data_IF_072985318625
#
_entry.id   IF_072985318625
#
_cell.length_a   1.000
_cell.length_b   1.000
_cell.length_c   1.000
_cell.angle_alpha   90.00
_cell.angle_beta   90.00
_cell.angle_gamma   90.00
#
_symmetry.space_group_name_H-M   'P 1'
#
loop_
_entity.id
_entity.type
_entity.pdbx_description
1 polymer ?
#
# COMPACT_ATOMS: atom_id res chain seq x y z
N UNK A 1 -12.63 44.04 1.88
CA UNK A 1 -12.25 42.66 2.86
C UNK A 1 -13.79 42.89 3.84
N UNK A 2 -14.30 43.69 4.05
CA UNK A 2 -15.67 43.39 4.87
C UNK A 2 -16.76 43.39 4.44
N UNK A 3 -17.11 43.36 3.27
CA UNK A 3 -18.08 42.46 2.43
C UNK A 3 -18.05 41.31 2.43
N UNK A 4 -16.74 40.76 1.85
CA UNK A 4 -16.51 39.51 2.23
C UNK A 4 -16.53 38.32 3.42
N UNK A 5 -16.50 39.68 4.56
CA UNK A 5 -16.25 38.71 5.84
C UNK A 5 -18.11 38.62 6.12
N UNK A 6 -18.73 39.79 5.80
CA UNK A 6 -20.33 40.07 5.58
C UNK A 6 -21.08 38.51 4.84
N UNK A 7 -20.82 38.51 4.00
CA UNK A 7 -21.54 37.30 2.59
C UNK A 7 -21.08 36.10 3.29
N UNK A 8 -19.37 35.60 4.07
CA UNK A 8 -19.48 34.50 4.48
C UNK A 8 -20.52 34.41 5.64
N UNK A 9 -20.68 35.17 6.35
CA UNK A 9 -21.12 34.97 7.58
C UNK A 9 -23.10 34.90 7.10
N UNK A 10 -23.35 35.32 6.29
CA UNK A 10 -24.57 35.13 5.88
C UNK A 10 -25.01 33.79 5.29
N UNK A 11 -23.48 33.35 4.25
CA UNK A 11 -23.82 31.97 4.54
C UNK A 11 -23.62 30.66 5.10
N UNK A 12 -22.92 30.90 6.58
CA UNK A 12 -23.10 30.00 7.50
C UNK A 12 -24.35 30.23 8.49
N UNK A 13 -25.15 31.49 8.21
CA UNK A 13 -26.97 31.54 8.65
C UNK A 13 -27.99 30.85 8.16
N UNK A 14 -27.19 30.50 6.88
CA UNK A 14 -28.18 30.26 5.76
C UNK A 14 -27.86 28.85 5.12
N UNK A 15 -26.81 28.40 5.92
CA UNK A 15 -26.45 26.85 5.17
C UNK A 15 -25.29 26.22 5.88
N UNK A 16 -25.19 26.81 6.91
CA UNK A 16 -24.27 26.07 8.18
C UNK A 16 -22.90 26.01 7.81
N UNK A 17 -22.57 25.58 8.73
CA UNK A 17 -20.85 25.74 8.49
C UNK A 17 -20.66 24.54 7.65
N UNK A 18 -18.97 24.98 6.99
CA UNK A 18 -18.44 24.09 6.00
C UNK A 18 -17.22 23.73 6.79
N UNK A 19 -16.79 22.77 7.06
CA UNK A 19 -15.63 22.14 7.15
C UNK A 19 -14.18 22.04 6.14
N UNK A 20 -13.30 22.64 6.33
CA UNK A 20 -12.00 22.25 5.75
C UNK A 20 -11.33 20.80 5.71
N UNK A 21 -11.92 20.02 6.79
CA UNK A 21 -11.04 18.97 7.11
C UNK A 21 -9.39 19.54 7.73
N UNK A 22 -8.71 18.29 7.67
CA UNK A 22 -7.47 18.65 7.68
C UNK A 22 -6.46 18.35 6.54
N UNK A 23 -6.63 19.78 5.57
CA UNK A 23 -5.73 20.30 4.70
C UNK A 23 -4.34 20.00 4.93
N UNK A 24 -3.29 18.86 4.68
CA UNK A 24 -1.63 19.55 4.86
C UNK A 24 -1.71 20.41 3.60
N UNK A 25 -0.45 21.40 3.74
CA UNK A 25 0.20 21.82 3.19
C UNK A 25 1.14 20.81 1.99
N UNK A 26 1.23 21.52 0.85
CA UNK A 26 1.08 20.10 -0.01
C UNK A 26 2.46 20.86 -1.30
N UNK A 27 2.90 22.09 -0.91
CA UNK A 27 3.50 22.58 -1.34
C UNK A 27 5.02 22.48 -2.06
N UNK A 28 5.41 21.46 -0.74
CA UNK A 28 6.71 20.79 -0.88
C UNK A 28 6.67 20.14 -1.87
N UNK A 29 5.07 18.96 -1.81
CA UNK A 29 5.50 17.92 -3.16
C UNK A 29 5.32 18.18 -3.92
N UNK A 30 4.39 19.12 -4.56
CA UNK A 30 4.40 20.01 -5.83
C UNK A 30 5.85 20.32 -6.04
N UNK A 31 6.69 20.85 -5.58
CA UNK A 31 8.11 21.27 -6.02
C UNK A 31 8.77 20.25 -6.19
N UNK A 32 8.41 18.94 -6.02
CA UNK A 32 8.84 17.62 -6.18
C UNK A 32 8.62 17.22 -7.51
N UNK A 33 7.60 17.12 -7.76
CA UNK A 33 6.84 16.64 -9.32
C UNK A 33 7.33 17.65 -10.07
N UNK A 34 7.88 18.69 -9.63
CA UNK A 34 8.32 19.63 -10.85
C UNK A 34 10.01 19.69 -11.84
N UNK A 35 10.17 18.77 -10.55
CA UNK A 35 11.74 18.38 -10.93
C UNK A 35 12.09 16.50 -11.11
N UNK A 36 11.00 16.07 -11.29
CA UNK A 36 10.62 14.74 -12.17
C UNK A 36 10.52 13.73 -10.75
N UNK A 37 10.02 14.34 -9.86
CA UNK A 37 10.18 13.16 -8.83
C UNK A 37 8.95 12.68 -8.51
N UNK A 38 8.92 10.74 -8.68
CA UNK A 38 7.87 10.28 -8.17
C UNK A 38 7.57 10.64 -6.68
N UNK A 39 5.99 10.89 -5.89
CA UNK A 39 5.25 10.70 -5.34
C UNK A 39 5.63 9.53 -4.86
N UNK A 40 5.34 9.49 -2.82
CA UNK A 40 4.71 8.46 -2.20
C UNK A 40 3.74 8.12 -2.26
N UNK A 41 3.26 6.94 -1.53
CA UNK A 41 1.73 6.71 -1.11
C UNK A 41 1.07 7.99 -0.49
N UNK A 42 2.21 8.29 1.12
CA UNK A 42 1.05 9.29 1.56
C UNK A 42 1.51 10.53 1.04
N UNK A 43 2.27 11.40 0.42
CA UNK A 43 1.79 12.32 -0.59
C UNK A 43 1.10 12.11 -1.40
N UNK A 44 0.69 11.15 -2.10
CA UNK A 44 -0.25 10.94 -3.36
C UNK A 44 -1.76 11.44 -2.30
N UNK A 45 -1.88 10.23 -0.70
CA UNK A 45 -3.23 10.27 -0.40
C UNK A 45 -2.88 12.07 0.23
N UNK A 46 -2.22 12.47 0.63
CA UNK A 46 -2.21 13.49 1.18
C UNK A 46 -3.08 14.95 0.09
N UNK A 47 -2.62 14.63 -1.62
CA UNK A 47 -3.05 15.52 -2.73
C UNK A 47 -4.64 15.04 -2.68
N UNK A 48 -4.76 13.70 -3.00
CA UNK A 48 -6.02 13.26 -2.66
C UNK A 48 -6.88 13.83 -2.07
N UNK A 49 -6.85 14.07 -0.24
CA UNK A 49 -7.44 14.98 0.60
C UNK A 49 -7.32 15.89 0.11
N UNK A 50 -6.34 16.96 -0.31
CA UNK A 50 -7.13 18.27 -0.36
C UNK A 50 -7.95 18.09 -1.97
N UNK A 51 -7.86 17.65 -2.66
CA UNK A 51 -8.83 17.63 -3.90
C UNK A 51 -10.26 17.06 -3.64
N UNK A 52 -10.06 15.78 -2.85
CA UNK A 52 -12.33 15.86 -2.17
C UNK A 52 -12.64 16.60 -1.25
N UNK A 53 -11.64 17.52 -0.35
CA UNK A 53 -11.53 18.62 0.28
C UNK A 53 -12.08 19.49 -0.75
N UNK A 54 -11.60 20.07 -1.86
CA UNK A 54 -11.62 21.37 -3.25
C UNK A 54 -13.34 20.60 -3.32
N UNK A 55 -13.38 19.71 -4.14
CA UNK A 55 -14.90 19.22 -3.88
C UNK A 55 -15.81 19.10 -2.97
N UNK A 56 -15.76 18.93 -1.89
CA UNK A 56 -16.89 19.29 -1.12
C UNK A 56 -16.76 20.61 -0.72
N UNK A 57 -16.12 21.46 -1.00
CA UNK A 57 -15.86 23.16 -0.57
C UNK A 57 -17.17 23.85 -1.69
N UNK A 58 -16.52 23.33 -3.13
CA UNK A 58 -16.64 23.70 -4.54
C UNK A 58 -18.40 23.59 -4.33
N UNK A 59 -18.85 22.01 -3.84
CA UNK A 59 -20.25 21.41 -3.69
C UNK A 59 -21.16 22.35 -2.24
N UNK A 60 -20.56 22.78 -1.55
CA UNK A 60 -21.18 23.48 -0.58
C UNK A 60 -21.32 24.65 -1.41
N UNK A 61 -21.22 25.69 -2.32
CA UNK A 61 -21.26 26.73 -2.96
C UNK A 61 -22.47 26.39 -4.04
N UNK A 62 -22.70 25.31 -4.35
CA UNK A 62 -23.64 24.77 -4.88
C UNK A 62 -25.65 24.55 -4.78
N UNK A 63 -25.05 24.17 -3.57
CA UNK A 63 -26.41 23.57 -2.48
C UNK A 63 -27.74 24.81 -3.27
N UNK A 64 -27.70 25.97 -3.28
CA UNK A 64 -28.58 26.72 -3.32
C UNK A 64 -28.75 27.56 -4.76
N UNK A 65 -29.08 27.00 -5.66
CA UNK A 65 -29.46 27.66 -7.13
C UNK A 65 -30.26 28.37 -7.26
N UNK A 66 -31.67 27.86 -6.36
CA UNK A 66 -32.92 28.81 -6.22
C UNK A 66 -33.29 29.78 -5.50
N UNK A 67 -32.03 30.35 -5.30
CA UNK A 67 -32.39 31.51 -4.44
C UNK A 67 -31.67 32.53 -5.84
N UNK A 68 -30.90 32.67 -6.69
CA UNK A 68 -30.84 33.69 -7.75
C UNK A 68 -29.43 34.50 -6.76
N UNK A 69 -28.88 34.41 -5.47
CA UNK A 69 -27.94 35.30 -5.04
C UNK A 69 -26.41 35.18 -5.20
N UNK A 70 -26.15 36.15 -6.07
CA UNK A 70 -24.90 35.93 -6.36
C UNK A 70 -23.86 37.17 -5.23
N UNK A 71 -23.24 36.47 -4.31
CA UNK A 71 -21.92 36.91 -3.51
C UNK A 71 -20.30 37.17 -3.45
N UNK A 72 -19.69 38.45 -2.99
CA UNK A 72 -18.55 38.29 -3.06
C UNK A 72 -17.33 37.26 -3.11
N UNK A 73 -17.84 35.65 -2.55
CA UNK A 73 -17.04 34.47 -2.78
C UNK A 73 -17.71 33.48 -3.79
N UNK A 74 -18.57 34.01 -4.81
CA UNK A 74 -18.75 33.26 -5.71
C UNK A 74 -17.24 32.73 -6.53
N UNK A 75 -17.10 33.54 -7.20
CA UNK A 75 -15.71 34.06 -7.49
C UNK A 75 -14.44 32.99 -7.16
N UNK A 76 -13.91 33.00 -5.78
CA UNK A 76 -13.40 31.79 -4.98
C UNK A 76 -13.63 30.81 -4.74
N UNK A 77 -15.26 30.37 -5.07
CA UNK A 77 -15.56 29.00 -5.11
C UNK A 77 -15.97 28.45 -6.44
N UNK A 78 -15.83 29.59 -7.67
CA UNK A 78 -15.49 29.01 -9.03
C UNK A 78 -14.26 28.91 -9.26
N UNK A 79 -13.29 29.37 -8.56
CA UNK A 79 -11.55 28.71 -9.33
C UNK A 79 -11.37 27.90 -8.30
N UNK A 80 -11.96 26.66 -7.98
CA UNK A 80 -11.95 25.54 -7.07
C UNK A 80 -11.64 24.83 -8.02
N UNK A 81 -10.68 23.80 -8.52
CA UNK A 81 -10.90 22.53 -9.43
C UNK A 81 -10.55 21.47 -8.75
N UNK A 82 -11.81 20.61 -8.72
CA UNK A 82 -11.57 19.12 -7.84
C UNK A 82 -10.50 18.02 -8.00
N UNK A 83 -9.96 18.35 -9.59
CA UNK A 83 -9.78 16.93 -10.20
C UNK A 83 -10.60 15.82 -9.77
N UNK A 84 -11.66 15.65 -9.49
CA UNK A 84 -12.19 14.32 -9.22
C UNK A 84 -11.69 12.97 -9.39
N UNK A 85 -11.40 13.12 -11.40
CA UNK A 85 -11.05 12.08 -11.69
C UNK A 85 -9.31 11.45 -11.31
N UNK A 86 -8.88 12.23 -10.65
CA UNK A 86 -7.35 11.90 -10.24
C UNK A 86 -7.28 11.91 -8.59
N UNK A 87 -8.71 12.32 -8.11
CA UNK A 87 -8.69 11.42 -6.59
C UNK A 87 -9.24 10.79 -6.68
N UNK A 88 -10.34 10.17 -6.97
CA UNK A 88 -10.93 8.92 -7.68
C UNK A 88 -9.79 8.02 -7.84
N UNK A 89 -9.03 7.85 -8.64
CA UNK A 89 -7.69 7.12 -9.51
C UNK A 89 -6.79 6.81 -8.45
N UNK A 90 -6.16 7.81 -7.68
CA UNK A 90 -5.73 7.69 -6.50
C UNK A 90 -5.91 6.84 -5.06
N UNK A 91 -7.52 6.86 -5.12
CA UNK A 91 -8.21 5.97 -4.28
C UNK A 91 -8.54 5.00 -4.88
N UNK A 92 -8.38 4.14 -6.02
CA UNK A 92 -8.56 2.90 -6.43
C UNK A 92 -7.58 2.17 -6.58
N UNK A 93 -6.40 3.25 -6.41
CA UNK A 93 -4.83 2.79 -6.32
C UNK A 93 -4.29 2.14 -5.11
N UNK A 94 -4.60 3.49 -4.15
CA UNK A 94 -3.89 3.68 -2.82
C UNK A 94 -5.25 2.99 -1.51
N UNK A 95 -4.68 1.85 -0.82
CA UNK A 95 -6.28 2.10 0.15
C UNK A 95 -5.42 2.45 1.29
N UNK A 96 -4.21 2.56 1.46
CA UNK A 96 -3.51 3.13 2.71
C UNK A 96 -2.13 3.51 2.45
N UNK A 97 -1.41 4.15 3.93
CA UNK A 97 -0.12 4.46 3.61
C UNK A 97 1.06 3.42 3.33
N UNK A 98 0.68 2.62 3.76
CA UNK A 98 1.47 1.27 3.39
C UNK A 98 0.52 -0.02 2.39
N UNK A 99 -0.53 0.63 1.97
CA UNK A 99 -0.98 -0.95 1.37
C UNK A 99 -1.47 -0.06 -0.33
N UNK A 100 -0.90 -0.58 -1.16
CA UNK A 100 -1.84 -0.06 -2.55
C UNK A 100 -2.92 -1.25 -2.90
N UNK A 101 -3.98 -1.17 -3.66
CA UNK A 101 -4.63 -1.98 -3.94
C UNK A 101 -4.25 -2.93 -5.13
N UNK A 102 -4.73 -3.98 -4.94
CA UNK A 102 -4.85 -5.43 -5.94
C UNK A 102 -4.95 -4.95 -7.40
N UNK A 103 -6.21 -3.93 -7.51
CA UNK A 103 -6.53 -2.95 -8.37
C UNK A 103 -5.73 -2.55 -9.17
N UNK A 104 -5.04 -1.56 -8.52
CA UNK A 104 -3.71 -0.93 -9.14
C UNK A 104 -3.44 -0.82 -10.58
N UNK A 105 -3.25 -1.93 -10.52
CA UNK A 105 -2.42 -2.83 -11.96
C UNK A 105 -2.55 -4.46 -12.24
N UNK A 106 -3.44 -4.70 -13.32
CA UNK A 106 -3.43 -6.29 -13.78
C UNK A 106 -2.10 -6.86 -13.40
N UNK A 107 -1.62 -6.10 -13.63
CA UNK A 107 0.08 -6.62 -13.28
C UNK A 107 0.27 -6.64 -12.07
N UNK A 108 0.31 -5.96 -10.90
CA UNK A 108 0.53 -6.42 -9.20
C UNK A 108 -0.57 -7.28 -9.15
N UNK A 109 -1.64 -7.38 -9.55
CA UNK A 109 -2.41 -8.65 -9.27
C UNK A 109 -2.37 -9.83 -9.28
N UNK A 110 -1.66 -9.63 -10.91
CA UNK A 110 -1.18 -11.46 -11.06
C UNK A 110 0.19 -11.63 -10.80
N UNK A 111 1.20 -10.95 -10.22
CA UNK A 111 1.95 -11.11 -9.25
C UNK A 111 1.76 -11.64 -7.99
N UNK A 112 0.61 -10.98 -7.06
CA UNK A 112 0.14 -11.15 -5.63
C UNK A 112 -0.23 -12.95 -5.68
N UNK A 113 -0.94 -12.61 -6.71
CA UNK A 113 -1.60 -14.79 -6.94
C UNK A 113 -0.45 -15.31 -7.14
N UNK A 114 0.59 -14.83 -7.91
CA UNK A 114 1.52 -15.99 -8.10
C UNK A 114 2.37 -15.98 -6.78
N UNK A 115 2.87 -14.69 -5.99
CA UNK A 115 3.15 -15.05 -4.49
C UNK A 115 2.48 -16.38 -3.53
N UNK A 116 1.32 -15.47 -3.76
CA UNK A 116 0.12 -16.64 -2.61
C UNK A 116 0.33 -18.18 -3.19
N UNK A 117 0.19 -18.54 -4.65
CA UNK A 117 0.41 -19.73 -5.30
C UNK A 117 1.32 -20.78 -4.59
N UNK A 118 2.81 -19.97 -4.80
CA UNK A 118 4.30 -20.08 -4.38
C UNK A 118 4.49 -20.15 -3.08
N UNK A 119 3.29 -19.64 -2.02
CA UNK A 119 3.70 -19.73 -0.99
C UNK A 119 2.61 -21.20 -0.31
N UNK A 120 1.65 -21.25 -1.00
CA UNK A 120 0.62 -22.58 -0.60
C UNK A 120 1.63 -24.06 -0.82
N UNK A 121 2.60 -23.92 -2.05
CA UNK A 121 2.82 -24.83 -2.57
C UNK A 121 4.38 -25.39 -1.91
N UNK A 122 5.26 -24.21 -1.49
CA UNK A 122 5.92 -24.51 -0.05
C UNK A 122 5.57 -24.96 1.09
N UNK A 123 4.64 -24.50 1.52
CA UNK A 123 3.44 -24.87 2.69
C UNK A 123 3.16 -26.17 2.72
N UNK A 124 2.55 -26.98 1.12
CA UNK A 124 2.20 -28.10 1.11
C UNK A 124 3.36 -29.53 1.27
N UNK A 125 4.74 -28.61 0.22
CA UNK A 125 5.70 -29.55 0.46
C UNK A 125 6.49 -29.73 1.45
N UNK A 126 6.40 -28.50 2.48
CA UNK A 126 7.05 -28.95 3.81
C UNK A 126 6.13 -29.62 4.98
N UNK A 127 4.82 -29.12 4.88
CA UNK A 127 4.07 -29.94 6.01
C UNK A 127 4.25 -31.65 5.22
N UNK A 128 4.03 -32.00 4.03
CA UNK A 128 4.76 -33.39 3.78
C UNK A 128 5.65 -33.95 4.28
N UNK A 129 7.05 -33.47 4.24
CA UNK A 129 8.11 -33.20 4.34
C UNK A 129 8.07 -33.62 6.25
N UNK A 130 7.47 -32.18 7.00
CA UNK A 130 7.02 -32.43 8.62
C UNK A 130 6.58 -33.51 9.21
N UNK A 131 5.04 -33.96 7.95
CA UNK A 131 4.83 -34.91 8.71
C UNK A 131 5.37 -36.30 8.39
N UNK A 132 6.27 -36.45 7.16
CA UNK A 132 6.54 -38.01 6.87
C UNK A 132 8.08 -37.83 7.16
N UNK A 133 9.04 -37.71 5.94
CA UNK A 133 10.57 -38.15 5.99
C UNK A 133 11.06 -37.47 7.12
N UNK A 134 11.11 -36.24 7.36
CA UNK A 134 11.95 -35.87 8.34
C UNK A 134 11.51 -35.68 9.59
N UNK A 135 10.54 -36.03 10.03
CA UNK A 135 9.71 -36.14 11.18
C UNK A 135 10.02 -36.57 12.46
N UNK A 136 11.07 -37.63 12.05
CA UNK A 136 11.98 -37.84 13.62
C UNK A 136 13.48 -37.26 13.63
N UNK A 137 13.88 -36.05 12.97
CA UNK A 137 14.69 -35.53 12.52
C UNK A 137 14.59 -33.99 13.04
N UNK A 138 13.47 -33.50 13.33
CA UNK A 138 12.69 -32.50 13.81
C UNK A 138 13.04 -31.87 15.08
N UNK A 139 13.32 -30.84 15.61
CA UNK A 139 12.88 -30.46 17.80
C UNK A 139 11.67 -29.98 17.48
N UNK A 140 10.95 -29.34 16.59
CA UNK A 140 9.48 -29.39 16.42
C UNK A 140 9.25 -29.42 14.86
N UNK A 141 7.46 -30.06 14.98
CA UNK A 141 7.07 -30.18 14.05
C UNK A 141 6.00 -28.73 13.26
N UNK A 142 7.00 -27.89 12.68
CA UNK A 142 6.46 -26.54 12.50
C UNK A 142 7.38 -26.34 11.17
N UNK A 143 6.57 -25.46 10.61
CA UNK A 143 6.81 -24.51 9.80
C UNK A 143 7.57 -22.90 9.67
N UNK A 144 8.84 -22.61 9.81
CA UNK A 144 9.15 -21.39 10.20
C UNK A 144 9.90 -20.66 8.95
N UNK A 145 10.20 -19.40 9.13
CA UNK A 145 10.95 -18.47 8.38
C UNK A 145 12.35 -18.10 9.25
N UNK A 146 13.47 -17.63 8.12
CA UNK A 146 14.59 -17.22 8.76
C UNK A 146 15.08 -16.60 7.73
N UNK A 147 15.57 -15.58 7.26
CA UNK A 147 15.84 -14.29 6.67
C UNK A 147 15.00 -14.29 5.14
N UNK A 148 14.14 -14.59 5.63
CA UNK A 148 12.80 -14.68 4.60
C UNK A 148 12.76 -15.32 3.91
N UNK A 149 13.28 -17.21 4.08
CA UNK A 149 13.41 -18.15 3.57
C UNK A 149 12.32 -19.08 4.47
N UNK A 150 11.65 -19.93 4.62
CA UNK A 150 10.80 -21.14 4.70
C UNK A 150 11.77 -22.16 4.79
N UNK A 151 11.92 -22.51 6.16
CA UNK A 151 12.86 -23.32 7.11
C UNK A 151 11.84 -24.38 7.89
N UNK A 152 13.04 -25.61 8.17
CA UNK A 152 12.01 -26.56 9.20
C UNK A 152 13.57 -26.47 10.58
N UNK A 153 12.75 -26.72 11.96
CA UNK A 153 13.96 -26.82 12.61
C UNK A 153 14.44 -28.49 12.97
N UNK A 154 15.35 -28.41 12.73
CA UNK A 154 16.11 -29.83 12.51
C UNK A 154 17.48 -30.02 13.98
N UNK A 155 16.95 -31.54 14.34
CA UNK A 155 18.58 -31.24 15.70
C UNK A 155 19.52 -31.42 15.16
N UNK A 156 20.33 -30.87 15.68
CA UNK A 156 21.69 -30.76 15.17
C UNK A 156 22.52 -31.95 14.69
N UNK A 157 22.19 -32.93 15.56
CA UNK A 157 22.75 -34.30 15.32
C UNK A 157 22.11 -34.93 13.80
N UNK A 158 21.08 -34.44 13.20
CA UNK A 158 20.21 -35.13 12.26
C UNK A 158 20.78 -33.86 11.12
N UNK A 159 21.30 -32.92 10.97
CA UNK A 159 22.00 -32.40 9.85
C UNK A 159 22.10 -33.14 8.50
N UNK A 160 22.79 -34.28 8.77
CA UNK A 160 22.78 -34.86 7.46
C UNK A 160 21.70 -35.68 7.08
N UNK A 161 20.86 -35.89 7.51
CA UNK A 161 19.42 -36.52 7.38
C UNK A 161 18.79 -35.95 6.59
N UNK A 162 19.04 -34.35 6.64
CA UNK A 162 17.86 -33.50 6.07
C UNK A 162 18.55 -32.40 4.91
N UNK A 163 18.56 -33.19 3.87
CA UNK A 163 19.76 -32.47 2.70
C UNK A 163 18.66 -31.03 2.83
N UNK A 164 19.64 -29.74 2.70
CA UNK A 164 18.84 -28.34 2.33
C UNK A 164 20.31 -27.34 3.16
N UNK A 165 19.91 -26.19 3.08
CA UNK A 165 20.70 -24.80 3.71
C UNK A 165 20.47 -24.42 4.68
N UNK A 166 21.35 -24.31 5.53
CA UNK A 166 21.32 -23.82 7.06
C UNK A 166 21.26 -22.30 6.82
N UNK A 167 20.45 -21.89 7.62
CA UNK A 167 20.07 -20.52 7.67
C UNK A 167 20.33 -19.58 8.85
N UNK A 168 20.20 -20.59 9.74
CA UNK A 168 20.08 -20.13 11.47
C UNK A 168 20.22 -21.05 12.09
N UNK A 169 20.34 -21.05 13.66
CA UNK A 169 20.51 -22.13 15.31
C UNK A 169 20.43 -21.34 15.59
N UNK A 170 19.88 -22.22 16.66
CA UNK A 170 19.22 -21.63 17.98
C UNK A 170 20.58 -21.06 19.28
N UNK A 171 20.27 -20.97 20.10
CA UNK A 171 21.43 -19.84 20.79
C UNK A 171 22.32 -21.32 21.33
N UNK A 172 21.86 -22.37 22.03
CA UNK A 172 22.96 -23.39 22.37
C UNK A 172 23.10 -23.96 21.39
N UNK A 173 23.35 -24.14 20.05
CA UNK A 173 23.57 -24.79 18.91
C UNK A 173 22.92 -26.12 18.78
N UNK A 174 21.80 -26.51 19.48
CA UNK A 174 20.83 -28.10 19.34
C UNK A 174 19.90 -28.02 18.02
N UNK A 175 19.60 -27.07 17.37
CA UNK A 175 18.47 -26.60 16.65
C UNK A 175 19.31 -26.21 15.28
N UNK A 176 18.76 -26.31 14.21
CA UNK A 176 19.42 -26.05 13.06
C UNK A 176 17.65 -25.73 11.63
N UNK A 177 18.12 -24.67 11.42
CA UNK A 177 16.79 -23.75 10.86
C UNK A 177 17.49 -24.12 9.21
N UNK A 178 16.73 -25.31 8.83
CA UNK A 178 17.08 -25.72 7.80
C UNK A 178 16.20 -25.13 6.63
N UNK A 179 16.69 -24.94 5.14
CA UNK A 179 15.72 -24.21 4.09
C UNK A 179 15.88 -26.12 3.16
N UNK A 180 15.20 -26.92 3.33
CA UNK A 180 15.16 -28.06 2.86
C UNK A 180 15.10 -27.87 1.17
N UNK A 181 16.10 -28.59 0.56
CA UNK A 181 16.42 -28.57 -1.15
C UNK A 181 15.54 -28.68 -1.69
N UNK A 182 14.13 -29.62 -1.17
CA UNK A 182 12.59 -29.30 -2.19
C UNK A 182 12.32 -28.21 -2.19
N UNK A 183 12.50 -26.97 -1.09
CA UNK A 183 11.70 -25.68 -1.44
C UNK A 183 12.64 -24.63 -1.73
N UNK A 184 14.20 -24.73 -1.78
CA UNK A 184 14.88 -23.76 -2.29
C UNK A 184 14.69 -23.06 -3.80
N UNK A 185 14.54 -23.79 -4.82
CA UNK A 185 13.60 -23.01 -5.73
C UNK A 185 12.14 -22.08 -6.10
N UNK A 186 11.30 -22.98 -5.06
CA UNK A 186 10.14 -22.05 -4.60
C UNK A 186 10.57 -20.45 -3.64
N UNK A 187 11.57 -20.67 -2.74
CA UNK A 187 11.55 -20.05 -2.13
C UNK A 187 12.73 -18.86 -2.69
N UNK A 188 13.21 -18.97 -3.92
CA UNK A 188 13.95 -18.01 -5.09
C UNK A 188 13.02 -17.84 -5.76
N UNK A 189 11.70 -17.91 -5.89
CA UNK A 189 10.63 -18.12 -7.10
C UNK A 189 9.85 -16.55 -6.41
N UNK A 190 9.50 -16.81 -4.99
CA UNK A 190 9.08 -15.89 -3.92
C UNK A 190 9.81 -14.27 -3.92
N UNK A 191 10.95 -14.87 -3.75
CA UNK A 191 12.14 -13.31 -3.63
C UNK A 191 12.59 -12.96 -5.18
N UNK A 192 12.25 -13.40 -6.01
CA UNK A 192 12.10 -13.14 -7.28
C UNK A 192 10.45 -11.87 -7.50
N UNK A 193 9.62 -12.65 -7.04
CA UNK A 193 8.19 -12.00 -7.32
C UNK A 193 8.03 -10.98 -6.08
N UNK A 194 8.61 -10.57 -4.89
CA UNK A 194 8.39 -9.95 -4.43
C UNK A 194 9.45 -8.76 -4.74
N UNK A 195 10.19 -8.84 -5.38
CA UNK A 195 11.08 -7.81 -6.02
C UNK A 195 10.22 -7.01 -7.16
N UNK A 196 9.82 -7.96 -8.13
CA UNK A 196 8.37 -7.44 -9.48
C UNK A 196 7.58 -6.61 -8.70
N UNK A 197 7.08 -7.23 -7.30
CA UNK A 197 5.95 -6.70 -6.80
C UNK A 197 6.09 -5.34 -6.45
N UNK A 198 7.45 -5.39 -5.67
CA UNK A 198 8.03 -3.67 -5.32
C UNK A 198 8.10 -2.71 -6.34
N UNK A 199 8.58 -3.55 -7.77
CA UNK A 199 9.16 -2.39 -8.70
C UNK A 199 7.84 -2.31 -9.54
N UNK A 200 6.87 -2.87 -9.76
CA UNK A 200 5.51 -2.64 -10.32
C UNK A 200 4.90 -1.50 -9.21
N UNK A 201 4.27 -1.28 -7.88
CA UNK A 201 4.23 -0.86 -6.90
C UNK A 201 4.89 1.13 -7.35
N UNK A 202 6.31 0.96 -7.96
CA UNK A 202 6.95 2.15 -8.34
C UNK A 202 6.47 2.47 -9.47
N UNK A 203 6.44 1.68 -10.19
CA UNK A 203 5.48 2.36 -11.36
C UNK A 203 4.62 3.06 -11.48
N UNK A 204 3.32 2.36 -10.35
CA UNK A 204 1.82 2.72 -10.49
C UNK A 204 2.64 4.13 -9.50
N UNK A 205 2.78 4.30 -8.72
CA UNK A 205 3.07 5.77 -7.72
C UNK A 205 3.49 6.65 -8.60
N UNK A 206 4.55 6.12 -9.84
CA UNK A 206 5.18 6.96 -11.06
C UNK A 206 4.40 7.46 -12.01
N UNK A 207 3.15 6.97 -12.17
CA UNK A 207 2.67 6.32 -12.79
C UNK A 207 1.05 8.21 -12.57
N UNK A 208 0.93 7.89 -11.19
CA UNK A 208 -0.14 8.79 -10.93
C UNK A 208 0.68 10.11 -10.58
N UNK A 209 1.80 10.18 -10.29
CA UNK A 209 2.85 11.08 -9.83
C UNK A 209 2.74 12.08 -11.18
N UNK A 210 2.36 11.29 -12.27
CA UNK A 210 2.46 12.48 -13.75
C UNK A 210 0.91 12.71 -14.51
N UNK A 211 -0.09 12.31 -13.72
CA UNK A 211 -1.46 13.05 -13.55
C UNK A 211 -1.46 13.97 -13.08
#
# INVERSE_FOLDING_TARGET
>A
MQLKTHDALARLFKKGGISFGSVKDIRGTLKRLTVGSALNAPELLSVCSLLENTGRVKAYSRSDRDDGMTDSLDGMFASLEPLTPLSTEIRRCILSKDEISDDASSTLRQIRRSIKATNDRIHTQLSSLVAGSARNYLQDSVITMRDGRYCIPVKAEYKGQVPGMIHDQSATGSTLFIEPMAVVKLNNDIRELELKEQKEIEVILASLSQQ
#
